data_IF_803769568414
#
_entry.id   IF_803769568414
#
_cell.length_a   1.000
_cell.length_b   1.000
_cell.length_c   1.000
_cell.angle_alpha   90.00
_cell.angle_beta   90.00
_cell.angle_gamma   90.00
#
_symmetry.space_group_name_H-M   'P 1'
#
loop_
_entity.id
_entity.type
_entity.pdbx_description
1 polymer ?
#
# COMPACT_ATOMS: atom_id res chain seq x y z
N UNK A 1 -44.79 -15.53 -33.52
CA UNK A 1 -44.90 -15.16 -32.57
C UNK A 1 -43.98 -16.06 -31.22
N UNK A 2 -43.79 -17.42 -31.20
CA UNK A 2 -43.37 -18.29 -30.73
C UNK A 2 -41.92 -17.92 -30.06
N UNK A 3 -41.16 -17.42 -31.13
CA UNK A 3 -39.66 -17.69 -31.49
C UNK A 3 -39.66 -16.10 -30.27
N UNK A 4 -40.21 -15.54 -30.02
CA UNK A 4 -40.27 -14.14 -29.32
C UNK A 4 -40.00 -14.35 -27.60
N UNK A 5 -40.84 -15.29 -27.33
CA UNK A 5 -40.91 -15.77 -26.18
C UNK A 5 -40.00 -16.84 -25.30
N UNK A 6 -39.63 -17.64 -26.06
CA UNK A 6 -37.87 -18.27 -26.41
C UNK A 6 -37.15 -17.49 -25.53
N UNK A 7 -37.09 -15.99 -26.08
CA UNK A 7 -35.62 -15.03 -26.13
C UNK A 7 -36.00 -14.36 -24.77
N UNK A 8 -37.02 -13.97 -24.48
CA UNK A 8 -37.57 -13.83 -23.01
C UNK A 8 -37.39 -14.28 -21.99
N UNK A 9 -37.43 -15.80 -22.18
CA UNK A 9 -37.47 -16.79 -21.15
C UNK A 9 -35.73 -16.92 -20.82
N UNK A 10 -35.18 -16.68 -21.93
CA UNK A 10 -33.30 -17.08 -21.87
C UNK A 10 -32.72 -15.69 -21.07
N UNK A 11 -33.62 -14.47 -21.33
CA UNK A 11 -32.63 -12.99 -20.43
C UNK A 11 -32.24 -13.30 -18.89
N UNK A 12 -33.24 -14.16 -18.04
CA UNK A 12 -32.87 -13.92 -16.56
C UNK A 12 -31.36 -14.88 -16.64
N UNK A 13 -30.97 -15.73 -17.54
CA UNK A 13 -29.43 -16.40 -17.61
C UNK A 13 -28.15 -15.16 -17.71
N UNK A 14 -28.69 -14.40 -18.20
CA UNK A 14 -27.69 -13.26 -18.21
C UNK A 14 -27.51 -12.48 -17.59
N UNK A 15 -28.84 -12.37 -16.58
CA UNK A 15 -28.87 -11.34 -15.14
C UNK A 15 -27.76 -12.29 -13.85
N UNK A 16 -27.39 -12.83 -14.09
CA UNK A 16 -26.30 -13.46 -12.92
C UNK A 16 -25.49 -12.36 -12.89
N UNK A 17 -25.75 -11.34 -12.18
CA UNK A 17 -24.95 -10.27 -11.52
C UNK A 17 -23.58 -10.89 -10.96
N UNK A 18 -22.73 -10.13 -10.75
CA UNK A 18 -21.39 -10.92 -10.10
C UNK A 18 -22.07 -11.29 -8.22
N UNK A 19 -21.30 -12.24 -8.11
CA UNK A 19 -21.96 -13.46 -7.17
C UNK A 19 -20.88 -12.58 -5.97
N UNK A 20 -19.83 -12.19 -6.44
CA UNK A 20 -18.44 -11.85 -5.89
C UNK A 20 -18.26 -10.58 -5.15
N UNK A 21 -19.37 -9.99 -4.66
CA UNK A 21 -19.46 -8.75 -3.96
C UNK A 21 -18.86 -8.60 -2.76
N UNK A 22 -17.52 -9.26 -2.01
CA UNK A 22 -17.47 -8.86 -0.78
C UNK A 22 -17.13 -7.31 -0.62
N UNK A 23 -18.18 -7.30 0.91
CA UNK A 23 -18.41 -6.02 1.50
C UNK A 23 -17.07 -5.27 1.43
N UNK A 24 -17.09 -4.24 1.41
CA UNK A 24 -15.87 -3.31 1.64
C UNK A 24 -16.17 -3.09 3.13
N UNK A 25 -16.85 -2.99 3.89
CA UNK A 25 -17.14 -2.62 5.04
C UNK A 25 -16.25 -3.93 5.95
N UNK A 26 -16.08 -5.17 5.43
CA UNK A 26 -15.44 -6.61 6.29
C UNK A 26 -14.17 -6.10 6.34
N UNK A 27 -13.47 -4.82 5.48
CA UNK A 27 -11.71 -5.04 5.43
C UNK A 27 -11.49 -3.54 5.98
N UNK A 28 -9.91 -3.90 6.24
CA UNK A 28 -9.58 -2.36 6.40
C UNK A 28 -8.52 -2.27 5.80
N UNK A 29 -8.68 -1.06 4.77
CA UNK A 29 -7.61 -0.16 3.87
C UNK A 29 -6.61 0.10 4.17
N UNK A 30 -5.40 -0.53 3.24
CA UNK A 30 -4.15 -0.17 4.02
C UNK A 30 -3.98 1.00 2.92
N UNK A 31 -3.30 2.02 3.41
CA UNK A 31 -2.73 2.91 2.74
C UNK A 31 -1.15 3.61 2.40
N UNK A 32 -0.80 2.96 3.32
CA UNK A 32 1.01 2.92 3.09
C UNK A 32 1.32 1.45 3.76
N UNK A 33 2.98 0.90 3.54
CA UNK A 33 3.58 0.09 3.71
C UNK A 33 5.40 0.42 3.90
N UNK A 34 5.43 0.00 4.82
CA UNK A 34 6.67 0.31 5.48
C UNK A 34 7.46 -1.02 5.39
N UNK A 35 8.97 -0.69 5.43
CA UNK A 35 9.64 -1.89 5.41
C UNK A 35 11.16 -1.16 5.60
N UNK A 36 11.27 -2.30 7.05
CA UNK A 36 12.38 -2.28 7.79
C UNK A 36 13.60 -3.05 7.51
N UNK A 37 14.58 -3.22 7.96
CA UNK A 37 15.77 -4.33 8.08
C UNK A 37 15.85 -4.24 9.99
N UNK A 38 15.51 -5.14 10.54
CA UNK A 38 15.75 -5.37 11.52
C UNK A 38 17.12 -6.03 12.14
N UNK A 39 18.14 -5.84 13.13
CA UNK A 39 18.88 -6.28 13.46
C UNK A 39 18.87 -7.74 13.86
N UNK A 40 17.79 -8.49 13.86
CA UNK A 40 18.07 -9.88 14.03
C UNK A 40 17.79 -10.52 12.58
N UNK A 41 18.36 -9.92 11.38
CA UNK A 41 18.08 -9.97 9.99
C UNK A 41 16.86 -10.40 9.28
N UNK A 42 15.45 -9.95 10.30
CA UNK A 42 14.54 -10.10 9.81
C UNK A 42 13.92 -8.65 9.13
N UNK A 43 12.73 -8.65 8.12
CA UNK A 43 12.21 -7.65 8.12
C UNK A 43 10.57 -7.11 8.79
N UNK A 44 11.00 -6.15 9.48
CA UNK A 44 9.66 -5.39 9.95
C UNK A 44 8.87 -4.88 8.57
N UNK A 45 7.66 -5.59 9.06
CA UNK A 45 6.27 -4.83 7.86
C UNK A 45 5.54 -4.05 8.64
N UNK A 46 5.65 -2.60 8.64
CA UNK A 46 4.31 -1.38 9.18
C UNK A 46 3.21 -1.21 8.20
N UNK A 47 2.33 -1.15 8.63
CA UNK A 47 1.20 -0.64 7.42
C UNK A 47 0.50 0.56 8.37
N UNK A 48 0.58 1.23 7.43
CA UNK A 48 -0.49 2.54 7.79
C UNK A 48 -1.91 2.34 7.57
N UNK A 49 -2.76 2.27 8.28
CA UNK A 49 -4.55 2.53 8.58
C UNK A 49 -4.99 3.31 8.61
N UNK A 50 -6.14 3.63 7.67
CA UNK A 50 -7.29 5.07 8.42
C UNK A 50 -8.02 4.79 9.43
N UNK A 51 -8.52 5.67 9.88
CA UNK A 51 -9.63 5.55 11.18
C UNK A 51 -10.63 6.58 10.18
N UNK A 52 -11.63 5.47 9.55
CA UNK A 52 -12.72 6.23 8.73
C UNK A 52 -13.94 7.06 9.74
N UNK A 53 -13.54 6.74 11.02
CA UNK A 53 -14.87 7.83 11.91
C UNK A 53 -14.24 9.28 12.45
N UNK A 54 -12.93 9.90 11.33
CA UNK A 54 -12.06 10.50 11.66
C UNK A 54 -12.28 11.50 10.07
N UNK A 55 -12.30 10.43 9.17
CA UNK A 55 -12.78 11.41 7.96
C UNK A 55 -13.48 12.16 7.13
N UNK A 56 -14.92 11.42 8.24
CA UNK A 56 -15.70 12.38 7.61
C UNK A 56 -16.65 12.65 9.64
N UNK A 57 -16.58 14.03 10.27
CA UNK A 57 -16.48 14.00 11.16
C UNK A 57 -18.55 14.48 10.93
N UNK A 58 -19.15 13.81 11.24
CA UNK A 58 -20.61 13.88 11.27
C UNK A 58 -21.18 14.86 12.55
N UNK A 59 -20.63 15.22 13.33
CA UNK A 59 -20.84 16.30 14.21
C UNK A 59 -20.01 17.75 14.83
N UNK A 60 -20.67 18.67 14.72
CA UNK A 60 -20.00 20.05 15.20
C UNK A 60 -19.79 19.26 16.74
N UNK A 61 -18.72 18.85 16.70
CA UNK A 61 -17.99 18.79 18.55
C UNK A 61 -17.53 17.49 18.89
N UNK A 62 -16.67 16.59 17.70
CA UNK A 62 -16.63 15.72 18.21
C UNK A 62 -14.58 15.89 18.39
N UNK A 63 -14.42 15.59 19.36
CA UNK A 63 -13.12 16.39 19.54
C UNK A 63 -11.83 16.03 18.95
N UNK A 64 -10.84 16.83 18.24
CA UNK A 64 -10.18 16.16 17.03
C UNK A 64 -8.72 16.07 17.47
N UNK A 65 -9.01 14.55 17.02
CA UNK A 65 -7.81 13.31 17.85
C UNK A 65 -6.58 13.73 16.72
N UNK A 66 -6.02 13.64 17.57
CA UNK A 66 -4.16 14.15 16.90
C UNK A 66 -3.88 12.85 15.91
N UNK A 67 -4.09 11.95 15.40
CA UNK A 67 -3.53 11.03 14.39
C UNK A 67 -5.15 10.29 13.40
N UNK A 68 -5.38 10.78 12.77
CA UNK A 68 -6.40 10.13 11.16
C UNK A 68 -6.03 8.48 11.08
N UNK A 69 -5.15 8.18 11.90
CA UNK A 69 -4.57 6.75 10.94
C UNK A 69 -4.01 5.88 11.86
N UNK A 70 -4.33 4.71 12.06
CA UNK A 70 -3.18 3.60 13.31
C UNK A 70 -2.27 2.67 12.36
N UNK A 71 -1.17 2.25 13.15
CA UNK A 71 -0.01 1.75 12.43
C UNK A 71 0.11 0.47 12.87
N UNK A 72 0.13 -0.89 12.21
CA UNK A 72 0.25 -1.84 12.53
C UNK A 72 1.37 -2.51 12.22
N UNK A 73 1.85 -3.39 12.90
CA UNK A 73 3.36 -4.01 12.94
C UNK A 73 4.31 -5.57 12.72
N UNK A 74 4.79 -5.95 11.78
CA UNK A 74 4.81 -7.60 12.43
C UNK A 74 6.60 -7.88 11.88
N UNK A 75 7.05 -8.59 12.50
CA UNK A 75 7.94 -9.16 11.52
C UNK A 75 7.79 -10.29 10.94
N UNK A 76 8.93 -10.49 9.86
CA UNK A 76 8.71 -11.76 9.42
C UNK A 76 10.46 -12.16 8.65
N UNK A 77 10.61 -13.45 7.85
CA UNK A 77 11.59 -13.75 6.79
C UNK A 77 12.21 -12.39 5.94
N UNK A 78 10.82 -12.63 4.98
CA UNK A 78 10.68 -11.91 4.56
C UNK A 78 9.52 -10.40 4.84
N UNK A 79 8.91 -9.52 3.92
CA UNK A 79 7.96 -8.81 3.67
C UNK A 79 6.53 -9.59 3.95
N UNK A 80 6.26 -10.80 2.95
CA UNK A 80 5.03 -11.49 2.88
C UNK A 80 5.09 -12.14 4.31
N UNK A 81 5.88 -13.13 4.76
CA UNK A 81 6.13 -13.43 5.65
C UNK A 81 5.67 -13.02 7.17
N UNK A 82 5.92 -12.23 7.11
CA UNK A 82 5.04 -10.62 8.03
C UNK A 82 4.06 -10.40 8.27
N UNK A 83 2.69 -10.80 6.96
CA UNK A 83 1.61 -10.61 6.75
C UNK A 83 0.35 -11.48 7.63
N UNK A 84 0.92 -13.01 7.47
CA UNK A 84 -0.15 -13.83 8.46
C UNK A 84 0.16 -12.30 10.10
N UNK A 85 1.01 -12.34 10.39
CA UNK A 85 1.44 -11.76 11.48
C UNK A 85 0.25 -10.32 11.70
N UNK A 86 0.60 -9.54 10.79
CA UNK A 86 -0.11 -8.45 10.48
C UNK A 86 -1.67 -8.85 10.41
N UNK A 87 -2.02 -9.84 9.69
CA UNK A 87 -3.79 -10.06 9.80
C UNK A 87 -4.31 -10.60 10.87
N UNK A 88 -3.28 -11.16 12.03
CA UNK A 88 -3.87 -11.80 13.31
C UNK A 88 -3.88 -10.97 14.30
N UNK A 89 -2.99 -9.44 14.15
CA UNK A 89 -3.26 -8.36 14.55
C UNK A 89 -4.27 -7.16 14.32
N UNK A 90 -4.62 -7.47 13.14
CA UNK A 90 -5.75 -7.08 11.93
C UNK A 90 -7.57 -7.03 12.83
N UNK A 91 -8.18 -5.94 12.99
CA UNK A 91 -9.96 -6.51 13.44
C UNK A 91 -10.47 -7.08 12.44
N UNK A 92 -10.02 -6.23 11.28
CA UNK A 92 -10.67 -6.48 9.90
C UNK A 92 -9.69 -7.70 8.51
N UNK A 93 -10.30 -8.03 7.59
CA UNK A 93 -9.01 -8.83 6.63
C UNK A 93 -8.47 -7.32 6.03
N UNK A 94 -7.33 -7.43 6.04
CA UNK A 94 -6.01 -6.43 5.27
C UNK A 94 -6.51 -6.31 3.84
N UNK A 95 -6.94 -5.00 3.37
CA UNK A 95 -6.94 -4.76 2.15
C UNK A 95 -5.87 -3.94 1.32
N UNK A 96 -4.92 -4.73 0.54
CA UNK A 96 -3.71 -4.15 -0.15
C UNK A 96 -4.11 -2.94 -1.55
N UNK A 97 -4.78 -3.60 -2.17
CA UNK A 97 -5.68 -2.51 -3.37
C UNK A 97 -5.40 -1.46 -3.40
N UNK A 98 -5.62 -0.73 -2.23
CA UNK A 98 -5.40 0.73 -2.05
C UNK A 98 -4.10 1.43 -1.59
N UNK A 99 -2.99 0.31 -1.46
CA UNK A 99 -1.53 1.46 -0.93
C UNK A 99 -1.37 2.31 -2.19
N UNK A 100 -1.14 3.55 -1.71
CA UNK A 100 -0.64 4.99 -2.59
C UNK A 100 0.96 4.62 -2.30
N UNK A 101 1.36 4.46 -0.77
CA UNK A 101 3.33 4.67 -0.67
C UNK A 101 3.61 3.66 0.01
N UNK A 102 4.62 3.03 -0.54
CA UNK A 102 5.57 2.20 -0.13
C UNK A 102 6.81 2.48 0.20
N UNK A 103 7.39 2.39 1.35
CA UNK A 103 8.50 3.19 2.25
C UNK A 103 9.60 1.97 2.81
N UNK A 104 10.72 2.26 2.21
CA UNK A 104 11.90 1.27 1.83
C UNK A 104 13.05 2.07 2.95
N UNK A 105 13.49 1.89 3.61
CA UNK A 105 14.22 1.87 4.87
C UNK A 105 15.63 2.31 3.78
N UNK A 106 16.65 3.30 4.03
CA UNK A 106 17.85 2.85 3.64
C UNK A 106 18.70 1.99 4.00
N UNK A 107 18.91 1.31 5.77
CA UNK A 107 19.34 0.61 5.62
C UNK A 107 18.65 -1.13 5.13
N UNK A 108 17.50 -1.23 4.39
CA UNK A 108 17.26 -2.29 4.10
C UNK A 108 17.29 -2.14 2.23
N UNK A 109 17.02 -0.79 1.88
CA UNK A 109 17.64 -0.60 0.36
C UNK A 109 19.37 -1.12 0.23
N UNK A 110 20.55 -0.65 0.82
CA UNK A 110 21.68 -1.50 1.60
C UNK A 110 22.02 -2.63 0.78
N UNK A 111 21.24 -3.36 1.27
CA UNK A 111 21.11 -4.89 1.11
C UNK A 111 20.71 -5.61 -0.42
N UNK A 112 20.05 -4.15 -1.04
CA UNK A 112 19.87 -4.54 -2.26
C UNK A 112 18.21 -5.13 -2.16
N UNK A 113 17.54 -4.36 -3.08
CA UNK A 113 16.31 -3.71 -3.56
C UNK A 113 15.48 -5.03 -4.40
N UNK A 114 16.48 -5.18 -5.26
CA UNK A 114 15.44 -6.63 -6.10
C UNK A 114 14.75 -7.60 -5.15
N UNK A 115 15.24 -7.88 -4.15
CA UNK A 115 14.45 -8.89 -2.99
C UNK A 115 13.46 -8.67 -2.64
N UNK A 116 13.01 -7.18 -2.82
CA UNK A 116 12.21 -6.37 -1.93
C UNK A 116 11.17 -6.39 -2.97
N UNK A 117 11.59 -5.47 -4.43
CA UNK A 117 11.09 -5.32 -5.30
C UNK A 117 10.62 -6.13 -5.86
N UNK A 118 10.93 -7.05 -6.68
CA UNK A 118 10.60 -8.41 -7.81
C UNK A 118 9.04 -8.83 -6.70
N UNK A 119 9.49 -9.24 -5.55
CA UNK A 119 8.20 -10.02 -4.97
C UNK A 119 7.13 -8.66 -4.67
N UNK A 120 7.22 -7.67 -4.48
CA UNK A 120 6.13 -6.30 -4.37
C UNK A 120 5.23 -6.66 -5.69
N UNK A 121 6.00 -6.41 -6.94
CA UNK A 121 5.78 -5.79 -8.64
C UNK A 121 4.77 -7.18 -9.09
N UNK A 122 5.49 -8.60 -8.68
CA UNK A 122 4.79 -9.85 -8.99
C UNK A 122 3.43 -10.13 -7.60
N UNK A 123 3.27 -9.20 -7.08
CA UNK A 123 1.85 -9.50 -6.72
C UNK A 123 0.76 -8.72 -6.99
N UNK A 124 -0.21 -9.24 -7.23
CA UNK A 124 -1.39 -9.00 -7.52
C UNK A 124 -2.07 -7.61 -6.54
N UNK A 125 -2.20 -8.14 -5.38
CA UNK A 125 -2.80 -7.27 -4.49
C UNK A 125 -2.08 -5.76 -4.33
N UNK A 126 -0.88 -5.49 -4.75
CA UNK A 126 -0.26 -4.48 -4.45
C UNK A 126 -0.68 -3.25 -5.66
N UNK A 127 -1.33 -1.80 -6.03
CA UNK A 127 -1.63 -1.11 -6.96
C UNK A 127 -0.12 -0.87 -7.79
N UNK A 128 -0.09 -1.03 -8.95
CA UNK A 128 1.38 -0.83 -9.71
C UNK A 128 1.75 0.27 -9.43
N UNK A 129 0.36 1.71 -9.56
CA UNK A 129 0.63 2.92 -9.29
C UNK A 129 1.25 3.50 -7.98
N UNK A 130 1.48 2.43 -7.16
CA UNK A 130 1.69 2.60 -5.96
C UNK A 130 3.29 3.23 -6.04
N UNK A 131 3.68 4.47 -5.27
CA UNK A 131 5.19 5.08 -5.00
C UNK A 131 5.86 4.64 -4.34
N UNK A 132 7.07 4.33 -4.48
CA UNK A 132 8.37 3.80 -3.72
C UNK A 132 9.12 4.92 -3.40
N UNK A 133 9.12 5.09 -1.97
CA UNK A 133 9.90 5.65 -1.65
C UNK A 133 10.82 5.41 -0.87
N UNK A 134 12.10 5.91 -0.60
CA UNK A 134 13.68 5.64 0.04
C UNK A 134 13.66 7.30 1.55
N UNK A 135 14.02 6.31 2.32
CA UNK A 135 13.79 6.82 3.56
C UNK A 135 15.28 6.75 3.81
N UNK A 136 15.75 8.32 4.82
CA UNK A 136 16.92 7.45 5.58
C UNK A 136 16.66 6.91 7.11
N UNK A 137 15.81 7.16 7.04
CA UNK A 137 15.03 6.98 8.81
C UNK A 137 14.39 5.50 8.45
N UNK A 138 14.12 5.04 9.95
CA UNK A 138 13.16 4.19 9.73
C UNK A 138 11.98 4.29 9.23
N UNK A 139 11.44 3.30 8.29
CA UNK A 139 10.15 3.61 7.46
C UNK A 139 8.82 3.40 8.81
N UNK A 140 8.95 2.69 9.29
CA UNK A 140 8.02 2.85 10.17
C UNK A 140 7.84 4.06 11.05
N UNK A 141 8.75 4.73 11.48
CA UNK A 141 8.99 6.34 12.16
C UNK A 141 8.33 7.31 11.38
N UNK A 142 8.83 7.31 9.98
CA UNK A 142 7.96 8.38 9.12
C UNK A 142 6.66 8.24 8.92
N UNK A 143 6.10 6.45 9.09
CA UNK A 143 4.85 6.12 8.39
C UNK A 143 3.52 6.53 10.02
N UNK A 144 4.60 6.57 11.13
CA UNK A 144 3.83 7.06 12.20
C UNK A 144 3.97 8.53 12.57
N UNK A 145 4.45 9.23 12.04
CA UNK A 145 4.63 10.97 12.05
C UNK A 145 3.58 11.13 11.34
N UNK A 146 2.84 12.05 12.31
CA UNK A 146 1.60 12.58 11.89
C UNK A 146 2.45 14.05 11.23
N UNK A 147 2.11 14.54 10.18
CA UNK A 147 2.47 15.84 9.74
C UNK A 147 1.41 17.07 10.30
N UNK A 148 2.45 18.17 10.42
CA UNK A 148 1.57 19.44 10.74
C UNK A 148 -0.21 20.18 10.58
N UNK A 149 -0.58 18.78 9.50
CA UNK A 149 -2.04 18.89 8.72
C UNK A 149 -3.20 17.85 9.45
N UNK A 150 -2.64 17.16 10.22
CA UNK A 150 -2.87 16.07 10.88
C UNK A 150 -3.34 14.83 9.02
N UNK A 151 -2.38 14.97 8.53
CA UNK A 151 -2.73 14.24 7.62
C UNK A 151 -1.90 12.57 7.59
N UNK A 152 -2.94 11.63 7.03
CA UNK A 152 -2.14 10.70 6.42
C UNK A 152 -0.77 10.81 6.11
N UNK A 153 0.55 10.27 6.41
CA UNK A 153 1.49 10.37 5.56
C UNK A 153 1.28 9.72 3.98
N UNK A 154 0.56 8.54 3.61
CA UNK A 154 0.63 8.32 2.06
C UNK A 154 0.09 9.37 1.36
N UNK A 155 -1.09 10.05 2.13
CA UNK A 155 -1.43 11.55 1.23
C UNK A 155 -0.28 12.33 1.24
N UNK A 156 0.05 12.52 2.34
CA UNK A 156 1.52 13.77 1.81
C UNK A 156 2.34 13.42 0.78
N UNK A 157 2.45 12.20 1.20
CA UNK A 157 3.80 11.63 -0.16
C UNK A 157 3.51 11.95 -1.54
N UNK A 158 2.25 11.23 -1.89
CA UNK A 158 0.76 11.54 -2.74
C UNK A 158 1.39 13.12 -3.56
N UNK A 159 1.00 13.85 -2.31
CA UNK A 159 0.54 15.34 -3.18
C UNK A 159 2.24 15.87 -3.31
N UNK A 160 3.28 15.54 -2.48
CA UNK A 160 4.61 15.99 -2.60
C UNK A 160 4.59 15.39 -4.15
N UNK A 161 4.70 14.22 -4.39
CA UNK A 161 5.21 13.92 -5.57
C UNK A 161 4.16 14.62 -6.58
N UNK A 162 3.10 14.48 -6.85
CA UNK A 162 2.20 15.52 -7.63
C UNK A 162 2.57 16.83 -7.73
N UNK A 163 3.35 17.76 -6.51
CA UNK A 163 3.58 18.82 -6.51
C UNK A 163 4.94 18.95 -7.33
N UNK A 164 5.86 18.22 -7.04
CA UNK A 164 7.24 17.74 -7.81
C UNK A 164 6.75 17.81 -9.35
N UNK A 165 5.95 16.55 -9.70
CA UNK A 165 5.57 16.56 -11.10
C UNK A 165 5.23 17.72 -11.85
N UNK A 166 3.81 18.09 -11.02
CA UNK A 166 3.66 19.42 -11.80
C UNK A 166 4.37 20.73 -11.59
N UNK A 167 5.68 20.62 -10.66
CA UNK A 167 6.61 22.00 -11.19
C UNK A 167 7.28 21.34 -12.13
N UNK A 168 7.43 20.57 -12.70
CA UNK A 168 7.98 20.15 -14.20
C UNK A 168 9.26 19.39 -13.79
N UNK A 169 9.45 19.02 -12.90
CA UNK A 169 10.97 18.43 -12.41
C UNK A 169 10.30 16.79 -12.28
N UNK A 170 11.06 16.32 -13.00
CA UNK A 170 10.15 14.61 -13.57
C UNK A 170 11.02 14.00 -12.14
N UNK A 171 10.03 13.39 -11.10
CA UNK A 171 10.90 12.43 -10.33
C UNK A 171 11.34 11.51 -10.59
N UNK A 172 12.85 11.40 -11.24
CA UNK A 172 13.37 10.61 -11.42
C UNK A 172 13.36 8.99 -10.66
N UNK A 173 12.07 8.29 -10.71
CA UNK A 173 12.12 7.10 -10.89
C UNK A 173 12.91 6.15 -12.00
N UNK A 174 14.05 6.65 -12.25
CA UNK A 174 14.68 6.07 -13.05
C UNK A 174 14.65 4.43 -13.00
N UNK A 175 13.69 3.68 -13.88
CA UNK A 175 14.11 2.18 -13.39
C UNK A 175 15.24 1.57 -14.51
N UNK A 176 15.63 2.30 -15.35
CA UNK A 176 16.81 2.58 -15.90
C UNK A 176 17.73 2.30 -15.41
N UNK A 177 18.21 2.47 -13.96
CA UNK A 177 19.41 2.20 -13.13
C UNK A 177 19.18 0.79 -12.27
N UNK A 178 17.74 -0.10 -12.59
CA UNK A 178 18.15 -1.27 -12.33
C UNK A 178 18.39 -2.70 -13.38
N UNK A 179 18.47 -1.77 -14.55
CA UNK A 179 19.01 -2.52 -16.09
C UNK A 179 20.51 -2.01 -16.15
N UNK A 180 20.98 -2.04 -15.23
CA UNK A 180 22.77 -2.21 -15.78
C UNK A 180 22.99 -3.83 -15.44
N UNK A 181 23.41 -4.96 -15.99
CA UNK A 181 24.00 -5.39 -16.11
C UNK A 181 25.49 -5.36 -15.62
N UNK A 182 25.96 -5.10 -14.70
CA UNK A 182 27.41 -5.13 -14.46
C UNK A 182 27.89 -6.12 -15.15
N UNK A 183 28.44 -6.49 -16.53
CA UNK A 183 28.96 -7.17 -16.78
C UNK A 183 30.49 -7.79 -16.27
N UNK A 184 31.26 -8.86 -16.65
CA UNK A 184 31.88 -9.44 -16.47
C UNK A 184 33.34 -8.37 -16.99
N UNK A 185 34.34 -8.24 -16.35
CA UNK A 185 35.25 -7.65 -17.00
C UNK A 185 36.59 -8.70 -16.32
N UNK A 186 36.67 -9.34 -17.27
CA UNK A 186 38.10 -10.40 -16.91
C UNK A 186 39.27 -9.28 -17.09
N UNK A 187 40.50 -9.10 -15.89
CA UNK A 187 41.38 -9.43 -16.15
C UNK A 187 42.02 -9.67 -15.39
#
# INVERSE_FOLDING_TARGET
MRIKFWLLWLLPLFLSGCWDAEEVTKRTVVMALGLDRMENGRIKVTLQLPIVEELFPLSAGTPVVEKPFSILSAEGETGFAAVPGLQAKAQRSLFFGQIKALLISRKLAETGLKGVIDPLHRHAKIPPQAFVYLTEDRANDMLDHSFWHKRIASEVLVDYFHAIQSAGTEPRISLSLMSKPKGISRK
#
